data_IF_135641019848
#
_entry.id   IF_135641019848
#
_cell.length_a   1.000
_cell.length_b   1.000
_cell.length_c   1.000
_cell.angle_alpha   90.00
_cell.angle_beta   90.00
_cell.angle_gamma   90.00
#
_symmetry.space_group_name_H-M   'P 1'
#
loop_
_entity.id
_entity.type
_entity.pdbx_description
1 polymer ?
#
# COMPACT_ATOMS: atom_id res chain seq x y z
N UNK A 1 16.48 7.04 -0.36
CA UNK A 1 15.12 7.29 -0.12
C UNK A 1 14.26 6.54 0.71
N UNK A 2 13.24 7.36 1.62
CA UNK A 2 12.75 6.99 2.42
C UNK A 2 10.88 6.54 2.42
N UNK A 3 11.11 5.03 2.44
CA UNK A 3 9.76 4.65 2.58
C UNK A 3 8.71 5.24 3.41
N UNK A 4 7.79 5.57 3.62
CA UNK A 4 7.14 6.28 4.31
C UNK A 4 6.29 5.61 5.25
N UNK A 5 6.50 6.13 6.56
CA UNK A 5 6.25 5.17 8.26
C UNK A 5 5.15 4.64 7.75
N UNK A 6 5.29 3.03 8.04
CA UNK A 6 3.91 2.50 8.65
C UNK A 6 2.68 2.44 9.03
N UNK A 7 2.93 3.69 9.76
CA UNK A 7 1.70 4.91 10.86
C UNK A 7 1.52 5.67 9.84
N UNK A 8 2.02 6.21 9.09
CA UNK A 8 1.31 7.16 7.87
C UNK A 8 0.08 6.85 7.31
N UNK A 9 -0.67 7.61 7.46
CA UNK A 9 -1.71 7.40 6.84
C UNK A 9 -2.46 7.44 5.48
N UNK A 10 -1.07 7.96 4.66
CA UNK A 10 -1.02 7.33 3.04
C UNK A 10 -1.32 5.65 2.72
N UNK A 11 -0.63 5.14 4.01
CA UNK A 11 -1.36 3.37 3.79
C UNK A 11 -2.34 3.25 3.99
N UNK A 12 -3.61 4.13 4.99
CA UNK A 12 -5.04 3.89 5.44
C UNK A 12 -5.50 4.36 3.93
N UNK A 13 -5.17 5.74 3.58
CA UNK A 13 -6.36 5.84 2.48
C UNK A 13 -6.39 5.14 1.22
N UNK A 14 -4.60 4.32 0.71
CA UNK A 14 -4.40 3.50 -0.35
C UNK A 14 -5.74 2.37 -0.05
N UNK A 15 -5.57 1.38 0.93
CA UNK A 15 -5.85 0.45 1.53
C UNK A 15 -8.01 1.00 1.60
N UNK A 16 -7.96 1.99 2.15
CA UNK A 16 -9.82 2.44 2.03
C UNK A 16 -9.96 2.68 0.84
N UNK A 17 -8.97 3.09 -0.29
CA UNK A 17 -9.52 3.86 -1.68
C UNK A 17 -9.49 5.35 -1.29
N UNK A 18 -9.20 5.61 -0.63
CA UNK A 18 -9.35 7.29 -0.38
C UNK A 18 -8.95 7.84 -1.56
N UNK A 19 -7.92 7.51 -2.35
CA UNK A 19 -7.42 8.01 -3.21
C UNK A 19 -6.67 6.46 -4.02
N UNK A 20 -6.86 7.23 -5.64
CA UNK A 20 -6.63 5.93 -6.84
C UNK A 20 -4.92 6.75 -6.85
N UNK A 21 -4.38 5.18 -6.80
CA UNK A 21 -3.03 6.04 -7.33
C UNK A 21 -2.42 4.90 -8.68
N UNK A 22 -2.11 5.40 -9.63
CA UNK A 22 -1.69 4.37 -10.30
C UNK A 22 -0.52 3.99 -10.60
N UNK A 23 -0.58 2.78 -9.58
CA UNK A 23 1.21 2.32 -9.57
C UNK A 23 1.49 1.49 -10.71
N UNK A 24 3.14 1.47 -10.97
CA UNK A 24 3.88 0.71 -11.82
C UNK A 24 3.72 -0.50 -11.49
N UNK A 25 4.29 -0.78 -10.34
CA UNK A 25 4.52 -2.43 -9.86
C UNK A 25 2.97 -3.19 -9.85
N UNK A 26 2.89 -4.48 -10.98
CA UNK A 26 2.11 -5.06 -10.65
C UNK A 26 1.13 -6.03 -9.52
N UNK A 27 2.62 -6.66 -8.52
CA UNK A 27 2.22 -7.35 -7.20
C UNK A 27 1.93 -6.35 -6.28
N UNK A 28 2.17 -5.16 -6.62
CA UNK A 28 1.30 -4.24 -5.63
C UNK A 28 0.14 -3.55 -5.93
N UNK A 29 -0.29 -3.63 -7.30
CA UNK A 29 -1.80 -3.66 -7.17
C UNK A 29 -2.79 -4.66 -6.99
N UNK A 30 -2.31 -5.95 -7.50
CA UNK A 30 -2.70 -7.10 -7.13
C UNK A 30 -3.36 -7.10 -6.08
N UNK A 31 -1.87 -6.80 -5.07
CA UNK A 31 -2.15 -7.07 -3.66
C UNK A 31 -2.89 -6.02 -2.98
N UNK A 32 -2.84 -4.68 -3.48
CA UNK A 32 -3.97 -3.79 -2.73
C UNK A 32 -5.00 -3.75 -3.18
N UNK A 33 -5.73 -4.28 -4.58
CA UNK A 33 -6.86 -5.07 -4.63
C UNK A 33 -7.34 -6.28 -4.34
N UNK A 34 -7.03 -6.96 -3.35
CA UNK A 34 -7.02 -7.79 -2.44
C UNK A 34 -7.41 -7.15 -1.02
N UNK A 35 -6.08 -6.44 -0.85
CA UNK A 35 -6.87 -6.13 0.86
C UNK A 35 -7.88 -5.00 0.86
N UNK A 36 -7.84 -4.61 -0.08
CA UNK A 36 -9.08 -3.56 -0.02
C UNK A 36 -10.72 -3.88 -0.11
N UNK A 37 -10.04 -4.63 -0.97
CA UNK A 37 -11.38 -5.74 -1.34
C UNK A 37 -12.06 -6.50 -0.03
N UNK A 38 -10.99 -7.03 0.52
CA UNK A 38 -10.90 -8.15 2.62
C UNK A 38 -10.74 -6.94 3.33
N UNK A 39 -10.67 -5.64 3.05
CA UNK A 39 -11.14 -4.67 4.04
C UNK A 39 -12.43 -3.95 3.61
N UNK A 40 -13.14 -4.16 2.47
CA UNK A 40 -14.34 -3.50 2.17
C UNK A 40 -15.53 -5.27 2.70
N UNK A 41 -15.42 -5.93 3.16
CA UNK A 41 -15.86 -6.94 3.38
C UNK A 41 -15.67 -7.34 5.16
N UNK A 42 -14.50 -6.63 5.60
CA UNK A 42 -14.57 -6.39 6.98
C UNK A 42 -13.96 -5.30 7.42
N UNK A 43 -14.27 -4.29 7.39
CA UNK A 43 -14.20 -2.77 7.70
C UNK A 43 -13.16 -2.79 9.23
N UNK A 44 -12.99 -3.65 10.15
CA UNK A 44 -12.53 -3.87 11.47
C UNK A 44 -11.37 -2.94 11.50
N UNK A 45 -10.77 -2.30 12.27
CA UNK A 45 -9.62 -1.45 12.75
C UNK A 45 -8.28 -2.66 12.49
N UNK A 46 -8.48 -4.09 13.13
CA UNK A 46 -7.57 -4.78 13.15
C UNK A 46 -7.57 -4.90 11.68
N UNK A 47 -8.35 -5.68 10.68
CA UNK A 47 -8.35 -5.94 9.23
C UNK A 47 -7.13 -4.63 8.74
N UNK A 48 -7.64 -3.32 8.51
CA UNK A 48 -6.99 -2.39 8.26
C UNK A 48 -5.23 -2.31 8.54
N UNK A 49 -5.12 -2.60 10.01
CA UNK A 49 -3.80 -2.45 10.07
C UNK A 49 -2.96 -3.37 9.72
N UNK A 50 -3.14 -5.08 9.88
CA UNK A 50 -3.16 -5.98 8.97
C UNK A 50 -2.69 -6.22 7.38
N UNK A 51 -4.09 -5.17 7.09
CA UNK A 51 -3.71 -4.67 5.48
C UNK A 51 -2.62 -3.61 5.28
N UNK A 52 -2.57 -2.53 6.40
CA UNK A 52 -1.03 -1.59 5.92
C UNK A 52 -0.09 -2.47 6.19
N UNK A 53 0.24 -3.16 7.26
CA UNK A 53 1.29 -4.03 7.49
C UNK A 53 2.11 -4.78 6.68
N UNK A 54 0.87 -5.28 5.52
CA UNK A 54 1.26 -6.30 4.77
C UNK A 54 1.48 -5.63 3.53
N UNK A 55 0.93 -4.37 3.37
CA UNK A 55 1.13 -3.38 2.12
C UNK A 55 2.61 -3.25 2.15
N UNK A 56 3.01 -2.59 3.36
CA UNK A 56 4.02 -2.18 3.33
C UNK A 56 5.00 -3.28 3.68
N UNK A 57 5.36 -4.11 4.35
CA UNK A 57 5.96 -5.31 3.87
C UNK A 57 6.19 -5.35 2.11
N UNK A 58 5.31 -5.60 1.77
CA UNK A 58 5.98 -6.02 0.17
C UNK A 58 6.63 -4.47 -0.51
N UNK A 59 6.52 -3.55 -0.30
CA UNK A 59 7.16 -2.71 -0.87
C UNK A 59 8.86 -2.39 -0.25
N UNK A 60 8.65 -2.42 1.08
CA UNK A 60 10.23 -2.37 1.68
C UNK A 60 11.03 -3.88 1.20
N UNK A 61 10.34 -4.84 0.95
CA UNK A 61 10.95 -6.26 0.38
C UNK A 61 11.06 -5.80 -1.32
N UNK A 62 10.73 -5.17 -1.61
CA UNK A 62 10.82 -4.61 -3.22
C UNK A 62 11.47 -3.80 -3.44
N UNK A 63 12.00 -2.40 -2.23
CA UNK A 63 12.32 -1.56 -2.22
C UNK A 63 13.87 -1.34 -3.67
N UNK A 64 14.39 -2.40 -4.03
CA UNK A 64 15.19 -2.41 -4.92
C UNK A 64 15.00 -2.44 -6.52
N UNK A 65 13.51 -3.04 -6.48
CA UNK A 65 13.12 -3.05 -7.95
C UNK A 65 12.61 -1.60 -8.52
N UNK A 66 12.69 -1.75 -9.55
CA UNK A 66 12.82 -0.19 -10.08
C UNK A 66 11.05 0.55 -10.66
N UNK A 67 10.35 -0.40 -10.51
CA UNK A 67 8.67 -0.37 -10.37
C UNK A 67 8.42 0.31 -9.37
N UNK A 68 8.57 -0.67 -7.72
CA UNK A 68 8.44 0.01 -6.93
C UNK A 68 8.96 0.89 -6.32
N UNK A 69 10.37 1.19 -6.74
CA UNK A 69 11.13 2.70 -6.26
C UNK A 69 10.14 4.23 -6.94
N UNK A 70 9.45 3.50 -8.23
CA UNK A 70 8.69 4.81 -8.69
C UNK A 70 7.60 4.61 -7.94
N UNK A 71 6.99 3.78 -8.05
CA UNK A 71 5.80 3.58 -6.78
C UNK A 71 5.99 4.63 -5.47
N UNK A 72 6.70 4.19 -4.59
CA UNK A 72 7.56 4.95 -3.58
C UNK A 72 7.65 6.46 -3.47
N UNK A 73 7.75 7.02 -4.91
CA UNK A 73 7.90 8.35 -5.28
C UNK A 73 6.45 9.26 -5.00
N UNK A 74 5.68 7.74 -5.60
CA UNK A 74 4.33 8.46 -6.18
C UNK A 74 3.63 8.65 -4.31
N UNK A 75 4.27 8.20 -3.38
CA UNK A 75 3.70 8.16 -2.33
C UNK A 75 4.14 9.17 -1.27
N UNK A 76 5.22 9.75 -1.69
CA UNK A 76 5.69 11.03 -0.95
C UNK A 76 5.99 12.08 -1.51
N UNK A 77 5.05 12.14 -2.84
CA UNK A 77 4.85 13.55 -3.63
C UNK A 77 3.37 14.15 -3.40
#
# INVERSE_FOLDING_TARGET
>A
MTIPPVTADIWKELILRKKVFEFDYLALQMLLGKLATDVQKDPSPAKIEQSVSRLYELMILNQNNPAARRDLQKLNA
#
